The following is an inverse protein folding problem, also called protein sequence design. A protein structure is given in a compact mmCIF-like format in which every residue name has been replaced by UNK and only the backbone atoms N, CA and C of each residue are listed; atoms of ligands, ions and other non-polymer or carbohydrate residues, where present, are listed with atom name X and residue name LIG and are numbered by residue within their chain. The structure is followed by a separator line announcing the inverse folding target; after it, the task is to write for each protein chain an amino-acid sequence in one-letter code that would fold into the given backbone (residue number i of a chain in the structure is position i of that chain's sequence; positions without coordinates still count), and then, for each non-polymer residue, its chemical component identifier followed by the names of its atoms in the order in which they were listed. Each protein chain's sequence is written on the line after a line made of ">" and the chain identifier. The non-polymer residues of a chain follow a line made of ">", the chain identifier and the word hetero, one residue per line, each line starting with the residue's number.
data_IF_868369604670
#
_entry.id   IF_868369604670
#
_cell.length_a   1.000
_cell.length_b   1.000
_cell.length_c   1.000
_cell.angle_alpha   90.00
_cell.angle_beta   90.00
_cell.angle_gamma   90.00
#
_symmetry.space_group_name_H-M   'P 1'
#
loop_
_entity.id
_entity.type
_entity.pdbx_description
1 polymer ?
#
# COMPACT_ATOMS: atom_id res chain seq x y z
N UNK A 1 -6.39 5.82 -0.47
CA UNK A 1 -6.41 5.07 -1.04
C UNK A 1 -5.84 3.53 -0.93
N UNK A 2 -5.93 2.55 -0.43
CA UNK A 2 -5.14 1.59 -0.34
C UNK A 2 -5.68 0.20 -1.16
N UNK A 3 -4.82 -0.48 -1.73
CA UNK A 3 -5.77 -1.87 -1.95
C UNK A 3 -4.69 -3.03 -1.93
N UNK A 4 -4.89 -4.31 -1.62
CA UNK A 4 -3.97 -5.40 -2.12
C UNK A 4 -5.46 -5.91 -3.13
N UNK A 5 -4.53 -6.10 -4.23
CA UNK A 5 -5.86 -6.77 -5.20
C UNK A 5 -5.78 -8.14 -5.56
N UNK A 6 -7.04 -8.54 -5.05
CA UNK A 6 -7.44 -9.75 -5.01
C UNK A 6 -7.47 -10.14 -3.78
N UNK A 7 -7.11 -9.77 -2.88
CA UNK A 7 -7.11 -9.76 -1.23
C UNK A 7 -7.60 -8.99 -0.28
N UNK A 8 -7.97 -7.52 -0.60
CA UNK A 8 -8.47 -6.79 0.18
C UNK A 8 -9.32 -6.02 -0.89
N UNK A 9 -10.51 -5.33 -0.80
CA UNK A 9 -11.34 -4.45 -0.88
C UNK A 9 -11.02 -2.91 -0.71
N UNK A 10 -10.60 -1.96 -1.88
CA UNK A 10 -9.86 -0.77 -1.85
C UNK A 10 -10.58 -0.11 -0.35
N UNK A 11 -9.74 0.56 0.44
CA UNK A 11 -9.93 1.68 1.77
C UNK A 11 -8.97 3.15 1.71
N UNK A 12 -10.25 3.65 2.01
CA UNK A 12 -9.80 5.35 1.77
C UNK A 12 -9.71 5.69 3.31
N UNK A 13 -9.13 6.63 3.14
CA UNK A 13 -7.86 7.34 4.37
C UNK A 13 -7.63 8.51 4.34
N UNK A 14 -7.97 9.30 5.19
CA UNK A 14 -8.00 10.95 5.50
C UNK A 14 -6.60 11.49 5.57
N UNK A 15 -5.67 10.53 6.09
CA UNK A 15 -4.10 10.83 6.46
C UNK A 15 -3.44 9.92 5.43
N UNK A 16 -2.34 9.89 4.87
CA UNK A 16 -1.20 9.45 4.23
C UNK A 16 -0.68 7.65 5.42
N UNK A 17 -0.50 8.75 6.55
CA UNK A 17 0.45 7.87 7.81
C UNK A 17 -0.60 6.69 8.14
N UNK A 18 -2.30 6.83 7.77
CA UNK A 18 -2.81 6.18 8.04
C UNK A 18 -3.36 4.73 7.45
N UNK A 19 -3.06 5.21 5.92
CA UNK A 19 -2.90 4.51 4.85
C UNK A 19 -1.46 3.52 4.86
N UNK A 20 -0.26 3.95 5.41
CA UNK A 20 0.03 3.21 5.06
C UNK A 20 0.71 2.50 6.03
N UNK A 21 0.10 2.41 7.86
CA UNK A 21 0.41 1.95 8.88
C UNK A 21 -1.11 0.72 8.28
N UNK A 22 -1.73 0.92 7.83
CA UNK A 22 -2.74 -0.23 7.43
C UNK A 22 -2.73 -0.79 6.70
N UNK A 23 -2.01 -0.51 5.60
CA UNK A 23 -1.49 -1.30 4.22
C UNK A 23 -0.38 -1.68 4.97
N UNK A 24 0.50 -1.96 5.88
CA UNK A 24 1.59 -2.68 6.46
C UNK A 24 1.03 -3.67 7.67
N UNK A 25 0.05 -3.72 7.86
CA UNK A 25 -0.82 -4.22 8.92
C UNK A 25 -1.58 -5.55 8.06
N UNK A 26 -1.90 -5.01 6.92
CA UNK A 26 -2.58 -6.34 5.70
C UNK A 26 -1.73 -6.37 5.44
N UNK A 27 -0.26 -6.33 5.31
CA UNK A 27 1.04 -6.97 4.26
C UNK A 27 1.34 -8.14 5.28
N UNK A 28 1.51 -7.45 6.96
CA UNK A 28 1.66 -8.74 7.87
C UNK A 28 1.01 -9.83 8.09
N UNK A 29 -0.04 -9.58 7.94
CA UNK A 29 -1.36 -10.66 8.33
C UNK A 29 -1.51 -11.55 7.08
N UNK A 30 -0.42 -11.29 5.79
CA UNK A 30 -0.43 -12.34 4.95
C UNK A 30 0.88 -13.42 4.98
N UNK A 31 0.82 -14.50 4.60
CA UNK A 31 1.68 -15.50 4.61
C UNK A 31 2.73 -14.85 3.59
N UNK A 32 3.37 -13.75 3.69
CA UNK A 32 4.93 -13.20 2.72
C UNK A 32 5.97 -14.22 3.08
N UNK A 33 6.68 -14.34 2.79
CA UNK A 33 8.22 -14.24 3.25
C UNK A 33 9.18 -13.20 4.41
N UNK A 34 10.36 -13.53 4.95
CA UNK A 34 10.38 -12.38 5.33
C UNK A 34 11.37 -11.15 4.65
N UNK A 35 11.62 -11.46 3.71
CA UNK A 35 12.57 -10.66 2.56
C UNK A 35 11.25 -9.46 2.16
N UNK A 36 9.89 -10.38 1.89
CA UNK A 36 8.81 -9.18 1.34
C UNK A 36 8.32 -8.44 2.52
N UNK A 37 8.43 -8.69 3.75
CA UNK A 37 8.18 -8.23 4.78
C UNK A 37 8.67 -6.86 4.69
N UNK A 38 10.41 -7.30 5.38
CA UNK A 38 11.45 -6.50 5.19
C UNK A 38 11.10 -5.47 4.13
N UNK A 39 11.54 -5.97 2.89
CA UNK A 39 10.73 -4.75 1.64
C UNK A 39 9.59 -4.14 2.11
N UNK A 40 8.18 -4.83 2.54
CA UNK A 40 7.47 -3.75 2.39
C UNK A 40 7.50 -2.55 3.39
N UNK A 41 8.04 -2.74 5.19
CA UNK A 41 8.95 -2.18 5.89
C UNK A 41 10.07 -0.75 5.76
N UNK A 42 10.54 -1.22 4.46
CA UNK A 42 11.69 0.12 3.90
C UNK A 42 10.79 0.69 3.23
N UNK A 43 9.59 0.33 2.35
CA UNK A 43 8.84 0.45 1.49
C UNK A 43 7.86 1.92 2.10
N UNK A 44 6.86 1.28 2.93
CA UNK A 44 6.02 1.79 3.48
C UNK A 44 5.75 2.19 4.91
N UNK A 45 7.11 1.99 5.75
CA UNK A 45 7.03 2.33 6.92
C UNK A 45 7.42 3.75 6.94
N UNK A 46 7.55 4.17 8.49
CA UNK A 46 6.57 5.48 9.10
C UNK A 46 7.81 6.91 8.27
N UNK A 47 8.87 6.33 7.93
CA UNK A 47 9.98 7.51 7.52
C UNK A 47 9.86 7.60 6.23
N UNK A 48 8.72 6.49 5.21
CA UNK A 48 8.72 7.02 4.17
C UNK A 48 7.26 7.36 3.56
N UNK A 49 6.84 7.97 4.99
CA UNK A 49 5.81 8.99 4.43
C UNK A 49 5.58 10.28 3.23
N UNK A 50 6.57 10.86 3.50
CA UNK A 50 7.26 12.48 2.92
C UNK A 50 7.45 11.48 1.46
N UNK A 51 8.66 11.02 1.04
CA UNK A 51 9.21 10.21 -0.12
C UNK A 51 7.45 9.88 -0.59
N UNK A 52 6.84 9.26 -0.24
CA UNK A 52 5.52 8.62 -1.40
C UNK A 52 4.27 9.81 -1.04
N UNK A 53 4.77 10.12 -0.70
CA UNK A 53 3.32 11.78 -0.27
C UNK A 53 4.04 12.56 -1.65
N UNK A 54 5.07 12.50 -1.94
CA UNK A 54 5.78 12.97 -3.46
C UNK A 54 5.80 12.32 -4.21
N UNK A 55 5.67 10.80 -4.57
CA UNK A 55 5.38 10.02 -5.46
C UNK A 55 4.10 10.19 -6.13
N UNK A 56 3.39 10.47 -5.02
CA UNK A 56 1.82 10.36 -5.04
C UNK A 56 1.48 11.57 -5.99
N UNK A 57 2.08 12.67 -5.70
CA UNK A 57 1.66 14.03 -6.05
C UNK A 57 2.31 13.54 -7.50
N UNK A 58 3.56 13.26 -8.04
CA UNK A 58 4.22 13.48 -9.16
C UNK A 58 3.48 12.33 -10.00
N UNK A 59 3.44 11.21 -9.49
CA UNK A 59 3.17 10.15 -10.60
C UNK A 59 1.24 9.54 -10.33
N UNK A 60 0.86 10.15 -9.40
CA UNK A 60 -0.84 9.93 -9.04
C UNK A 60 -0.97 8.52 -8.68
N UNK A 61 0.22 7.32 -8.29
CA UNK A 61 0.61 6.09 -7.52
C UNK A 61 1.42 5.42 -7.31
N UNK A 62 1.77 4.67 -5.98
CA UNK A 62 2.40 3.89 -5.74
C UNK A 62 1.94 2.32 -6.01
N UNK A 63 3.26 1.54 -6.71
CA UNK A 63 2.46 0.19 -6.95
C UNK A 63 3.71 -0.64 -6.57
N UNK A 64 3.47 -2.16 -6.10
CA UNK A 64 4.45 -2.91 -5.83
C UNK A 64 3.75 -4.62 -5.88
N UNK A 65 4.54 -5.39 -5.84
CA UNK A 65 4.09 -6.93 -6.05
C UNK A 65 4.14 -7.04 -4.65
N UNK A 66 3.59 -7.88 -3.71
CA UNK A 66 3.34 -8.67 -3.31
C UNK A 66 3.15 -10.64 -3.48
N UNK A 67 3.82 -11.32 -3.23
CA UNK A 67 3.86 -12.64 -3.73
C UNK A 67 3.72 -13.58 -3.13
N UNK A 68 1.94 -13.95 -3.23
CA UNK A 68 1.56 -15.34 -2.50
C UNK A 68 1.85 -17.04 -3.14
N UNK A 69 2.90 -17.62 -2.35
CA UNK A 69 3.61 -18.23 -3.04
C UNK A 69 4.13 -17.90 -4.73
N UNK A 70 3.78 -18.61 -5.56
CA UNK A 70 4.02 -17.99 -7.07
C UNK A 70 2.75 -16.77 -7.25
N UNK A 71 1.99 -16.53 -6.34
CA UNK A 71 0.73 -15.89 -7.22
C UNK A 71 1.16 -14.55 -6.81
N UNK A 72 1.51 -13.56 -7.85
CA UNK A 72 1.57 -12.08 -7.73
C UNK A 72 -0.26 -11.60 -7.10
N UNK A 73 -0.07 -10.04 -6.40
CA UNK A 73 -0.65 -9.39 -5.86
C UNK A 73 -0.22 -8.12 -5.84
N UNK A 74 -1.30 -7.37 -6.89
CA UNK A 74 -1.14 -6.33 -6.87
C UNK A 74 -1.24 -5.03 -5.81
N UNK A 75 0.09 -4.61 -5.03
CA UNK A 75 0.03 -3.50 -3.72
C UNK A 75 -0.18 -2.42 -4.33
N UNK A 76 -1.77 -1.20 -4.39
CA UNK A 76 -1.75 0.05 -4.64
C UNK A 76 -1.85 0.89 -3.36
N UNK A 77 -1.08 1.64 -3.73
CA UNK A 77 -1.53 3.26 -2.98
C UNK A 77 -1.85 4.67 -4.05
N UNK A 78 -2.79 5.02 -3.66
CA UNK A 78 -3.24 6.39 -4.50
C UNK A 78 -4.05 7.42 -4.23
N UNK A 79 -4.53 8.24 -4.73
CA UNK A 79 -5.22 9.64 -4.14
C UNK A 79 -6.78 8.97 -4.46
N UNK A 80 -7.47 9.23 -3.09
CA UNK A 80 -9.11 9.00 -3.44
C UNK A 80 -9.55 9.90 -4.88
N UNK A 81 -10.43 9.64 -5.77
CA UNK A 81 -10.86 10.63 -6.91
C UNK A 81 -11.83 11.24 -5.71
N UNK A 82 -11.96 12.54 -5.94
CA UNK A 82 -12.88 13.41 -5.50
C UNK A 82 -14.41 13.00 -5.57
N UNK A 83 -14.44 11.88 -6.43
CA UNK A 83 -15.86 12.01 -7.14
C UNK A 83 -15.90 10.41 -6.96
N UNK A 84 -14.86 9.83 -5.53
CA UNK A 84 -15.53 8.29 -5.64
C UNK A 84 -16.35 8.06 -4.35
N UNK A 85 -17.93 7.87 -4.52
CA UNK A 85 -18.51 8.20 -2.99
C UNK A 85 -17.86 7.35 -1.63
N UNK A 86 -17.81 7.85 -0.67
CA UNK A 86 -17.45 7.59 0.37
C UNK A 86 -18.11 5.92 0.89
#
# INVERSE_FOLDING_TARGET
>A
MVEVKGLTGPAQFSKLSDALSALLASLRALPLTVEQLDYFDELFGPDSAQRIGHRLATYGEVRSLAFLGLTPHLVKLYPADPGSPR
#
